data_IF_335654510487
#
_entry.id   IF_335654510487
#
_cell.length_a   1.000
_cell.length_b   1.000
_cell.length_c   1.000
_cell.angle_alpha   90.00
_cell.angle_beta   90.00
_cell.angle_gamma   90.00
#
_symmetry.space_group_name_H-M   'P 1'
#
loop_
_entity.id
_entity.type
_entity.pdbx_description
1 polymer ?
#
# COMPACT_ATOMS: atom_id res chain seq x y z
N UNK A 1 -14.67 5.25 -17.89
CA UNK A 1 -15.23 5.64 -16.40
C UNK A 1 -16.29 6.37 -15.91
N UNK A 2 -17.35 5.97 -14.97
CA UNK A 2 -18.04 6.92 -14.81
C UNK A 2 -17.69 8.01 -14.07
N UNK A 3 -18.88 8.94 -13.72
CA UNK A 3 -18.34 9.70 -12.07
C UNK A 3 -18.07 9.62 -11.13
N UNK A 4 -19.11 8.49 -11.19
CA UNK A 4 -18.85 7.84 -9.78
C UNK A 4 -17.77 6.89 -9.46
N UNK A 5 -17.41 6.11 -10.76
CA UNK A 5 -15.91 5.49 -10.39
C UNK A 5 -15.03 6.19 -10.39
N UNK A 6 -15.21 7.60 -11.00
CA UNK A 6 -13.45 8.46 -10.58
C UNK A 6 -13.73 9.07 -9.19
N UNK A 7 -14.97 9.26 -8.40
CA UNK A 7 -15.04 9.87 -6.63
C UNK A 7 -14.41 9.08 -6.25
N UNK A 8 -14.93 7.53 -6.68
CA UNK A 8 -14.03 6.14 -5.60
C UNK A 8 -12.74 6.02 -5.68
N UNK A 9 -12.00 6.14 -7.37
CA UNK A 9 -10.71 6.27 -7.65
C UNK A 9 -9.79 7.25 -7.04
N UNK A 10 -10.36 8.69 -7.04
CA UNK A 10 -10.12 9.69 -6.22
C UNK A 10 -9.87 10.01 -4.85
N UNK A 11 -10.87 9.16 -4.05
CA UNK A 11 -10.90 8.41 -3.15
C UNK A 11 -10.21 7.71 -2.30
N UNK A 12 -9.82 6.40 -3.19
CA UNK A 12 -8.50 5.94 -2.95
C UNK A 12 -7.04 6.45 -3.22
N UNK A 13 -7.04 7.44 -4.52
CA UNK A 13 -5.85 8.07 -4.02
C UNK A 13 -5.45 8.55 -2.90
N UNK A 14 -6.47 9.39 -2.14
CA UNK A 14 -6.17 10.15 -1.26
C UNK A 14 -5.68 9.32 -0.30
N UNK A 15 -6.23 8.16 -0.11
CA UNK A 15 -5.44 7.10 0.94
C UNK A 15 -4.34 6.26 0.81
N UNK A 16 -3.20 6.60 -0.18
CA UNK A 16 -1.82 6.14 -0.74
C UNK A 16 -1.01 6.26 0.32
N UNK A 17 -1.00 7.78 1.07
CA UNK A 17 0.15 8.34 1.96
C UNK A 17 -0.66 9.36 2.33
N UNK A 18 -1.66 8.39 3.55
CA UNK A 18 -2.31 9.08 4.89
C UNK A 18 -1.65 9.54 6.13
N UNK A 19 -2.37 10.76 6.49
CA UNK A 19 -1.60 11.35 7.93
C UNK A 19 -1.58 10.65 9.11
N UNK A 20 -2.74 9.86 9.11
CA UNK A 20 -3.14 8.73 10.22
C UNK A 20 -3.88 7.61 9.36
N UNK A 21 -2.69 6.25 9.75
CA UNK A 21 -3.29 5.04 9.35
C UNK A 21 -4.44 4.79 9.96
N UNK A 22 -4.93 5.06 11.16
CA UNK A 22 -6.30 4.60 11.65
C UNK A 22 -7.29 5.22 10.85
N UNK A 23 -7.18 6.42 10.78
CA UNK A 23 -8.09 7.78 9.47
C UNK A 23 -8.69 6.57 8.69
N UNK A 24 -7.26 6.20 7.96
CA UNK A 24 -7.61 5.83 6.63
C UNK A 24 -8.19 4.50 6.63
N UNK A 25 -8.27 4.20 7.44
CA UNK A 25 -8.49 2.19 7.86
C UNK A 25 -10.28 2.64 7.66
N UNK A 26 -10.34 4.10 8.70
CA UNK A 26 -12.03 3.99 8.60
C UNK A 26 -12.59 4.88 7.26
N UNK A 27 -12.02 5.37 7.01
CA UNK A 27 -12.21 6.00 5.32
C UNK A 27 -12.26 4.86 4.70
N UNK A 28 -11.95 3.63 4.62
CA UNK A 28 -11.71 2.75 3.24
C UNK A 28 -13.07 1.36 3.65
N UNK A 29 -13.35 1.46 4.70
CA UNK A 29 -14.42 1.17 5.19
C UNK A 29 -15.57 2.11 4.44
N UNK A 30 -15.77 3.63 4.60
CA UNK A 30 -16.49 4.36 3.32
C UNK A 30 -16.55 4.36 2.10
N UNK A 31 -15.62 3.77 1.73
CA UNK A 31 -15.44 3.58 0.31
C UNK A 31 -15.62 2.44 0.00
N UNK A 32 -15.65 1.11 0.93
CA UNK A 32 -16.87 -0.24 0.95
C UNK A 32 -17.46 -0.22 0.68
N UNK A 33 -17.98 0.38 1.01
CA UNK A 33 -19.56 0.48 0.98
C UNK A 33 -19.92 1.54 -0.35
N UNK A 34 -19.46 2.46 -0.97
CA UNK A 34 -19.37 3.03 -2.50
C UNK A 34 -19.37 1.82 -3.47
N UNK A 35 -18.16 1.26 -3.63
CA UNK A 35 -18.09 0.49 -4.51
C UNK A 35 -18.53 -1.02 -3.89
N UNK A 36 -19.15 -1.37 -3.42
CA UNK A 36 -20.23 -2.78 -3.00
C UNK A 36 -21.58 -2.22 -4.15
N UNK A 37 -21.76 -0.61 -4.25
CA UNK A 37 -22.80 -0.49 -4.71
C UNK A 37 -22.94 -0.02 -6.58
N UNK A 38 -21.59 0.28 -6.42
CA UNK A 38 -21.05 0.92 -8.06
C UNK A 38 -21.37 0.16 -9.16
N UNK A 39 -22.37 0.36 -10.11
CA UNK A 39 -22.49 -0.18 -11.04
C UNK A 39 -21.67 0.10 -12.38
N UNK A 40 -20.27 -0.73 -12.45
CA UNK A 40 -19.65 -0.67 -13.67
C UNK A 40 -18.85 -1.49 -14.38
N UNK A 41 -18.69 -1.73 -15.66
CA UNK A 41 -17.86 -3.03 -16.06
C UNK A 41 -17.06 -3.90 -14.68
N UNK A 42 -17.12 -4.96 -14.95
CA UNK A 42 -16.45 -6.05 -14.19
C UNK A 42 -14.58 -5.45 -14.22
N UNK A 43 -14.21 -5.34 -15.04
CA UNK A 43 -13.26 -4.72 -15.25
C UNK A 43 -12.23 -3.38 -14.44
N UNK A 44 -13.45 -2.40 -15.14
CA UNK A 44 -13.44 -1.44 -14.00
C UNK A 44 -13.40 -1.27 -12.66
N UNK A 45 -14.58 -2.28 -12.20
CA UNK A 45 -15.06 -2.68 -11.02
C UNK A 45 -13.31 -3.69 -10.45
N UNK A 46 -12.95 -4.54 -10.82
CA UNK A 46 -11.64 -4.98 -10.47
C UNK A 46 -10.70 -4.25 -10.30
N UNK A 47 -10.59 -3.00 -11.18
CA UNK A 47 -8.92 -2.42 -10.62
C UNK A 47 -9.33 -1.19 -9.79
N UNK A 48 -10.41 -1.10 -9.08
CA UNK A 48 -10.91 -0.50 -8.31
C UNK A 48 -10.57 -1.28 -6.76
N UNK A 49 -11.16 -2.73 -6.82
CA UNK A 49 -10.86 -3.48 -6.03
C UNK A 49 -9.28 -3.73 -5.66
N UNK A 50 -8.71 -4.15 -6.67
CA UNK A 50 -7.84 -4.04 -6.48
C UNK A 50 -6.44 -3.14 -5.85
N UNK A 51 -6.99 -2.00 -6.53
CA UNK A 51 -6.08 -0.63 -5.74
C UNK A 51 -7.10 -0.30 -4.12
N UNK A 52 -8.23 -0.52 -3.60
CA UNK A 52 -8.28 -0.87 -3.00
C UNK A 52 -7.25 -1.93 -1.46
N UNK A 53 -7.14 -3.07 -2.44
CA UNK A 53 -6.47 -3.94 -1.54
C UNK A 53 -5.09 -3.76 -1.20
N UNK A 54 -4.55 -3.34 -1.91
CA UNK A 54 -3.35 -2.37 -1.89
C UNK A 54 -3.02 -1.39 -0.65
N UNK A 55 -3.93 -0.45 -1.40
CA UNK A 55 -4.30 0.59 -0.25
C UNK A 55 -4.50 -0.16 1.36
N UNK A 56 -4.84 -1.44 1.74
CA UNK A 56 -5.63 -1.77 2.70
C UNK A 56 -4.27 -2.92 3.62
N UNK A 57 -3.38 -2.91 2.14
CA UNK A 57 -2.20 -3.81 2.64
C UNK A 57 -1.07 -2.87 3.54
N UNK A 58 -0.92 -1.67 2.66
CA UNK A 58 -0.29 -0.68 2.90
C UNK A 58 -0.16 0.29 4.48
N UNK A 59 -1.74 0.45 4.30
CA UNK A 59 -2.02 0.79 6.08
C UNK A 59 -2.11 -0.04 6.64
N UNK A 60 -1.85 -1.85 6.55
CA UNK A 60 -1.72 -2.29 7.82
C UNK A 60 -0.41 -2.93 8.24
N UNK A 61 0.53 -2.75 7.03
CA UNK A 61 2.12 -2.26 6.85
C UNK A 61 2.82 -1.44 7.90
N UNK A 62 1.81 -0.01 7.70
CA UNK A 62 2.21 1.02 8.39
C UNK A 62 2.26 0.92 9.81
N UNK A 63 1.11 0.46 10.17
CA UNK A 63 0.50 0.41 12.01
C UNK A 63 1.27 -0.87 12.33
N UNK A 64 2.33 -1.81 12.02
CA UNK A 64 3.33 -2.32 12.22
C UNK A 64 4.49 -2.02 12.45
N UNK A 65 5.10 -1.40 11.61
CA UNK A 65 6.13 -0.46 11.01
C UNK A 65 6.14 0.74 12.34
N UNK A 66 6.29 0.42 13.86
CA UNK A 66 6.59 1.35 14.63
C UNK A 66 7.51 1.51 14.39
N UNK A 67 7.70 3.27 14.29
CA UNK A 67 8.77 4.06 14.36
C UNK A 67 9.56 3.93 15.18
N UNK A 68 10.59 2.74 15.16
CA UNK A 68 12.01 2.65 15.69
C UNK A 68 12.33 3.73 15.70
N UNK A 69 13.08 4.63 16.68
CA UNK A 69 13.66 5.49 17.19
C UNK A 69 14.95 5.39 17.22
N UNK A 70 15.52 3.79 16.71
CA UNK A 70 16.56 2.67 16.27
C UNK A 70 17.06 3.17 14.34
N UNK A 71 17.92 4.12 14.86
CA UNK A 71 18.55 4.75 13.30
C UNK A 71 18.77 3.04 12.92
N UNK A 72 18.66 2.96 11.34
CA UNK A 72 18.88 1.60 10.26
C UNK A 72 20.35 1.47 10.95
N UNK A 73 20.59 0.33 11.32
CA UNK A 73 22.33 -0.35 11.56
C UNK A 73 22.36 -0.53 9.76
N UNK A 74 22.91 0.14 9.09
CA UNK A 74 23.15 0.21 7.57
C UNK A 74 23.35 -2.22 7.44
N UNK A 75 23.24 -2.60 6.34
CA UNK A 75 22.91 -3.79 6.33
C UNK A 75 24.01 -3.96 6.28
N UNK A 76 24.14 -5.13 7.07
CA UNK A 76 24.76 -6.84 6.87
C UNK A 76 24.85 -7.25 5.78
N UNK A 77 24.11 -7.33 4.59
CA UNK A 77 23.89 -7.62 3.21
C UNK A 77 24.99 -7.23 2.41
N UNK A 78 25.88 -6.14 2.90
CA UNK A 78 26.83 -5.54 1.89
C UNK A 78 27.71 -6.17 1.97
N UNK A 79 28.16 -6.77 2.99
CA UNK A 79 29.33 -7.75 3.86
C UNK A 79 29.40 -9.39 3.28
N UNK A 80 27.93 -9.73 2.82
CA UNK A 80 27.67 -10.99 2.29
C UNK A 80 27.78 -11.20 0.96
N UNK A 81 27.67 -10.19 0.35
CA UNK A 81 27.86 -10.36 -0.95
C UNK A 81 29.60 -9.79 -1.71
N UNK A 82 29.95 -9.22 -0.76
CA UNK A 82 31.41 -8.46 -0.80
C UNK A 82 32.57 -9.99 -0.39
N UNK A 83 32.05 -10.44 0.39
CA UNK A 83 32.70 -12.21 1.08
C UNK A 83 32.86 -12.99 0.14
N UNK A 84 31.16 -13.35 -0.82
CA UNK A 84 31.20 -13.81 -1.62
C UNK A 84 32.21 -13.56 -3.06
N UNK A 85 32.06 -12.63 -3.62
CA UNK A 85 32.99 -12.04 -4.62
C UNK A 85 34.59 -12.01 -4.41
N UNK A 86 35.02 -11.87 -3.31
CA UNK A 86 36.43 -11.79 -2.81
C UNK A 86 36.81 -13.43 -2.55
N UNK A 87 36.06 -14.04 -2.26
CA UNK A 87 36.99 -15.31 -1.84
C UNK A 87 37.02 -16.48 -3.54
N UNK A 88 36.87 -15.55 -4.61
CA UNK A 88 36.70 -16.55 -5.32
C UNK A 88 38.08 -16.31 -6.56
N UNK A 89 39.20 -16.01 -6.24
CA UNK A 89 40.44 -15.56 -7.00
C UNK A 89 41.63 -16.42 -5.75
N UNK A 90 41.45 -18.31 -5.75
CA UNK A 90 42.23 -18.56 -5.57
C UNK A 90 43.10 -18.98 -6.33
#
# INVERSE_FOLDING_TARGET
MSEEAQEVEDALRALRAPADPEVALKMLGAIDTRLARLTVPYEEWEVLYRQRLQIERDLLQAGRIEPSDEAPDEPRVVARVVDKLTGLVG
#
